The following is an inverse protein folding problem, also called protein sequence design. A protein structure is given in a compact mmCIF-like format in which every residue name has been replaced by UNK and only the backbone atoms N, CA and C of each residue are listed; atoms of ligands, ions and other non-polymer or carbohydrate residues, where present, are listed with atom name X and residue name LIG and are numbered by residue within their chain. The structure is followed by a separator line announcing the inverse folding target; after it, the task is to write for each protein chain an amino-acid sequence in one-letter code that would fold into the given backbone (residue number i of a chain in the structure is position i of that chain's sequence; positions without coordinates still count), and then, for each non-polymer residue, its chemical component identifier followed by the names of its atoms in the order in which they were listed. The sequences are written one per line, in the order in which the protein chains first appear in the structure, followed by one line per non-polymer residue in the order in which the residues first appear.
data_IF_431220042807
#
_entry.id   IF_431220042807
#
_cell.length_a   1.000
_cell.length_b   1.000
_cell.length_c   1.000
_cell.angle_alpha   90.00
_cell.angle_beta   90.00
_cell.angle_gamma   90.00
#
_symmetry.space_group_name_H-M   'P 1'
#
loop_
_entity.id
_entity.type
_entity.pdbx_description
1 polymer ?
#
# COMPACT_ATOMS: atom_id res chain seq x y z
N UNK A 1 41.50 -7.15 -7.20
CA UNK A 1 40.11 -7.74 -8.14
C UNK A 1 39.26 -8.27 -7.12
N UNK A 2 39.71 -9.21 -6.22
CA UNK A 2 38.46 -10.06 -5.22
C UNK A 2 37.38 -8.84 -4.79
N UNK A 3 37.76 -7.81 -4.56
CA UNK A 3 36.38 -6.75 -4.08
C UNK A 3 35.68 -6.19 -4.73
N UNK A 4 35.67 -6.38 -5.68
CA UNK A 4 34.81 -5.81 -6.96
C UNK A 4 33.59 -7.29 -7.49
N UNK A 5 34.02 -8.34 -6.76
CA UNK A 5 33.01 -9.35 -7.20
C UNK A 5 31.68 -9.50 -6.21
N UNK A 6 32.18 -9.28 -5.03
CA UNK A 6 31.74 -9.17 -3.98
C UNK A 6 30.34 -7.98 -3.84
N UNK A 7 30.95 -7.17 -5.17
CA UNK A 7 29.61 -6.22 -4.92
C UNK A 7 28.19 -6.83 -5.80
N UNK A 8 28.46 -7.14 -7.25
CA UNK A 8 27.63 -8.04 -7.77
C UNK A 8 27.33 -9.01 -7.72
N UNK A 9 27.49 -9.45 -6.03
CA UNK A 9 26.79 -11.02 -5.98
C UNK A 9 25.71 -10.49 -5.01
N UNK A 10 25.40 -9.05 -4.63
CA UNK A 10 23.92 -8.70 -4.09
C UNK A 10 22.84 -8.80 -5.08
N UNK A 11 23.23 -9.76 -5.73
CA UNK A 11 21.58 -9.56 -6.02
C UNK A 11 20.16 -9.56 -5.58
N UNK A 12 19.47 -8.62 -5.00
CA UNK A 12 18.44 -9.08 -4.17
C UNK A 12 17.67 -9.96 -3.74
N UNK A 13 18.23 -10.01 -2.83
CA UNK A 13 17.48 -11.58 -2.14
C UNK A 13 16.30 -10.69 -1.87
N UNK A 14 15.25 -11.41 -1.99
CA UNK A 14 13.66 -11.37 -2.12
C UNK A 14 14.00 -11.41 -0.39
N UNK A 15 13.64 -10.22 0.34
CA UNK A 15 13.35 -10.87 1.73
C UNK A 15 12.09 -11.09 1.95
N UNK A 16 11.83 -12.41 2.42
CA UNK A 16 10.78 -13.61 2.67
C UNK A 16 10.01 -12.66 3.92
N UNK A 17 10.87 -12.17 4.80
CA UNK A 17 10.04 -11.32 5.77
C UNK A 17 9.14 -10.14 5.47
N UNK A 18 9.41 -9.66 3.96
CA UNK A 18 8.78 -8.82 4.09
C UNK A 18 7.98 -9.53 3.11
N UNK A 19 8.06 -10.19 1.71
CA UNK A 19 6.98 -10.87 1.37
C UNK A 19 5.62 -11.77 2.56
N UNK A 20 6.32 -11.74 3.64
CA UNK A 20 5.04 -12.89 4.09
C UNK A 20 4.54 -11.24 5.09
N UNK A 21 5.20 -9.89 5.29
CA UNK A 21 4.47 -8.83 6.15
C UNK A 21 3.71 -8.61 5.23
N UNK A 22 3.90 -8.29 3.60
CA UNK A 22 3.08 -8.14 2.92
C UNK A 22 1.62 -8.88 2.43
N UNK A 23 1.83 -10.18 2.50
CA UNK A 23 0.80 -11.30 2.66
C UNK A 23 0.03 -10.70 3.73
N UNK A 24 0.22 -10.41 4.82
CA UNK A 24 -0.59 -10.48 6.39
C UNK A 24 -1.26 -9.01 6.28
N UNK A 25 -0.24 -8.33 6.21
CA UNK A 25 -1.38 -6.81 5.78
C UNK A 25 -2.17 -6.42 4.72
N UNK A 26 -1.64 -7.08 3.57
CA UNK A 26 -2.90 -7.29 2.29
C UNK A 26 -4.17 -7.51 2.43
N UNK A 27 -3.78 -8.68 3.54
CA UNK A 27 -5.09 -9.46 3.95
C UNK A 27 -5.97 -8.61 4.78
N UNK A 28 -5.09 -8.25 6.06
CA UNK A 28 -5.97 -7.35 6.70
C UNK A 28 -6.35 -5.66 6.01
N UNK A 29 -5.59 -5.44 5.39
CA UNK A 29 -6.49 -4.19 4.31
C UNK A 29 -7.65 -4.79 3.87
N UNK A 30 -7.59 -6.17 3.15
CA UNK A 30 -8.57 -6.25 1.83
C UNK A 30 -9.98 -6.45 3.20
N UNK A 31 -9.87 -7.22 4.70
CA UNK A 31 -10.53 -7.21 5.45
C UNK A 31 -11.59 -5.77 5.89
N UNK A 32 -10.42 -4.70 5.98
CA UNK A 32 -10.79 -3.71 6.16
C UNK A 32 -11.64 -3.25 5.30
N UNK A 33 -11.54 -3.22 3.94
CA UNK A 33 -12.05 -2.34 3.00
C UNK A 33 -13.50 -3.14 2.48
N UNK A 34 -13.70 -4.72 3.47
CA UNK A 34 -14.69 -4.83 3.29
C UNK A 34 -16.24 -4.03 4.41
N UNK A 35 -15.48 -3.46 4.84
CA UNK A 35 -16.13 -2.41 6.06
C UNK A 35 -16.02 -1.10 5.44
N UNK A 36 -16.72 -0.71 3.98
CA UNK A 36 -16.28 0.21 3.54
C UNK A 36 -17.92 1.03 3.82
N UNK A 37 -17.62 2.41 3.90
CA UNK A 37 -19.21 3.22 3.78
C UNK A 37 -19.06 3.90 3.03
N UNK A 38 -20.51 4.37 2.17
CA UNK A 38 -20.52 4.82 1.08
C UNK A 38 -21.15 6.55 1.24
N UNK A 39 -19.70 7.61 0.46
CA UNK A 39 -19.81 9.56 1.12
C UNK A 39 -21.32 9.77 0.80
N UNK A 40 -21.98 10.44 2.09
CA UNK A 40 -23.01 11.01 1.44
C UNK A 40 -23.14 11.98 0.27
N UNK A 41 -22.12 12.61 0.08
CA UNK A 41 -21.70 14.16 -0.64
C UNK A 41 -20.92 13.66 -2.04
N UNK A 42 -20.84 12.21 -2.34
CA UNK A 42 -19.78 11.71 -3.60
C UNK A 42 -20.75 10.79 -4.28
N UNK A 43 -20.51 10.54 -5.41
CA UNK A 43 -20.70 9.65 -6.39
C UNK A 43 -20.77 8.38 -5.48
N UNK A 44 -21.86 7.55 -5.33
CA UNK A 44 -21.89 6.08 -4.74
C UNK A 44 -20.81 5.06 -4.78
N UNK A 45 -19.96 5.22 -6.17
CA UNK A 45 -19.12 4.43 -6.58
C UNK A 45 -17.76 4.74 -5.41
N UNK A 46 -17.47 5.70 -4.69
CA UNK A 46 -16.57 6.56 -3.82
C UNK A 46 -17.05 5.63 -2.87
N UNK A 47 -16.30 4.89 -1.97
CA UNK A 47 -16.72 4.36 -0.69
C UNK A 47 -15.30 4.82 0.41
N UNK A 48 -15.75 5.06 1.24
CA UNK A 48 -14.33 4.93 2.59
C UNK A 48 -14.31 4.39 2.98
N UNK A 49 -13.10 3.53 3.60
CA UNK A 49 -12.60 2.01 4.35
C UNK A 49 -11.31 3.00 5.08
N UNK A 50 -11.30 1.64 6.23
CA UNK A 50 -10.11 1.90 6.88
C UNK A 50 -9.22 1.36 6.44
N UNK A 51 -8.85 0.62 5.33
CA UNK A 51 -7.85 -0.25 4.73
C UNK A 51 -6.21 0.58 4.56
N UNK A 52 -6.45 1.39 4.25
CA UNK A 52 -5.19 2.29 4.05
C UNK A 52 -4.12 2.79 4.99
N UNK A 53 -4.99 2.09 6.54
CA UNK A 53 -3.90 2.00 7.64
C UNK A 53 -2.93 1.39 7.63
N UNK A 54 -3.26 -0.16 7.49
CA UNK A 54 -2.28 -1.15 7.06
C UNK A 54 -1.54 -1.17 5.70
N UNK A 55 -1.80 -0.33 4.86
CA UNK A 55 -1.38 0.21 3.52
C UNK A 55 0.10 0.97 3.89
N UNK A 56 -0.26 2.28 4.61
CA UNK A 56 0.93 3.05 5.13
C UNK A 56 1.42 2.55 6.16
N UNK A 57 0.98 1.21 6.92
CA UNK A 57 2.31 0.84 8.20
C UNK A 57 2.66 -0.05 7.65
N UNK A 58 2.89 -0.65 6.25
CA UNK A 58 3.25 -1.49 5.50
C UNK A 58 4.56 -0.56 4.89
N UNK A 59 3.96 0.37 4.06
CA UNK A 59 5.17 1.49 3.54
C UNK A 59 5.86 1.95 4.39
N UNK A 60 5.44 2.61 5.48
CA UNK A 60 6.44 3.32 6.41
C UNK A 60 7.70 2.31 6.85
N UNK A 61 7.33 1.31 7.55
CA UNK A 61 7.52 0.17 7.86
C UNK A 61 8.97 -0.87 7.14
N UNK A 62 8.42 -0.91 5.84
CA UNK A 62 9.20 -1.26 4.61
C UNK A 62 9.57 -0.59 3.76
N UNK A 63 8.90 0.32 3.15
CA UNK A 63 9.34 1.30 2.00
C UNK A 63 7.87 1.25 1.09
N UNK A 64 8.23 2.40 0.11
CA UNK A 64 7.11 2.37 -0.24
C UNK A 64 6.17 1.74 -1.61
N UNK A 65 7.78 0.86 -1.95
CA UNK A 65 7.35 -0.44 -2.83
C UNK A 65 6.49 -1.52 -2.31
N UNK A 66 6.79 -1.89 -0.75
CA UNK A 66 5.56 -2.69 0.20
C UNK A 66 4.34 -1.82 0.18
N UNK A 67 4.39 -0.62 0.34
CA UNK A 67 2.93 0.19 0.40
C UNK A 67 2.27 -0.28 -0.69
N UNK A 68 2.81 0.14 -2.02
CA UNK A 68 1.82 -0.17 -3.14
C UNK A 68 1.48 -1.70 -3.35
N UNK A 69 2.51 -2.72 -2.78
CA UNK A 69 2.39 -4.05 -3.23
C UNK A 69 1.20 -4.69 -2.18
N UNK A 70 0.88 -4.03 -0.89
CA UNK A 70 0.03 -4.07 -0.03
C UNK A 70 -1.44 -3.47 -0.44
N UNK A 71 -1.32 -2.65 -1.30
CA UNK A 71 -2.45 -2.01 -2.03
C UNK A 71 -3.27 -2.98 -2.91
N UNK A 72 -2.09 -3.15 -3.98
CA UNK A 72 -2.48 -4.30 -4.91
C UNK A 72 -2.77 -5.29 -4.26
N UNK A 73 -2.71 -6.16 -3.38
CA UNK A 73 -3.00 -7.15 -2.76
C UNK A 73 -4.57 -6.85 -2.47
N UNK A 74 -4.53 -5.75 -1.74
CA UNK A 74 -6.00 -5.65 -0.87
C UNK A 74 -6.92 -5.49 -2.33
N UNK A 75 -6.70 -4.42 -3.00
CA UNK A 75 -7.84 -4.32 -3.99
C UNK A 75 -7.76 -5.85 -5.31
N UNK A 76 -7.19 -5.92 -5.72
CA UNK A 76 -7.06 -7.76 -6.35
C UNK A 76 -8.32 -8.32 -5.35
N UNK A 77 -7.64 -8.76 -4.36
CA UNK A 77 -8.72 -9.92 -3.41
C UNK A 77 -10.21 -9.27 -3.45
N UNK A 78 -10.32 -7.63 -2.86
CA UNK A 78 -11.59 -6.90 -3.36
C UNK A 78 -12.24 -7.45 -4.46
N UNK A 79 -11.87 -7.27 -5.07
CA UNK A 79 -12.07 -6.98 -6.57
C UNK A 79 -12.46 -8.47 -7.30
N UNK A 80 -11.73 -9.68 -6.65
CA UNK A 80 -12.34 -11.33 -7.26
C UNK A 80 -13.18 -11.83 -6.29
N UNK A 81 -13.66 -11.06 -4.74
CA UNK A 81 -14.22 -12.12 -3.94
C UNK A 81 -15.57 -10.66 -3.59
N UNK A 82 -15.45 -9.43 -3.49
CA UNK A 82 -16.58 -8.69 -3.46
C UNK A 82 -17.22 -8.31 -4.91
N UNK A 83 -16.42 -8.56 -6.14
CA UNK A 83 -16.71 -8.34 -7.59
C UNK A 83 -17.24 -6.27 -7.49
N UNK A 84 -17.25 -6.04 -8.84
CA UNK A 84 -17.27 -4.69 -8.82
C UNK A 84 -18.66 -4.37 -9.64
N UNK A 85 -19.17 -2.76 -8.67
CA UNK A 85 -20.44 -2.10 -8.81
C UNK A 85 -19.76 -1.75 -10.78
N UNK A 86 -18.85 -1.34 -10.79
CA UNK A 86 -18.79 -0.21 -12.18
C UNK A 86 -17.74 -0.80 -12.70
N UNK A 87 -17.25 -1.96 -13.49
CA UNK A 87 -16.59 -3.06 -14.14
C UNK A 87 -15.15 -3.04 -13.95
N UNK A 88 -14.95 -2.65 -12.47
CA UNK A 88 -13.12 -2.24 -11.68
C UNK A 88 -13.32 -0.89 -11.81
N UNK A 89 -13.56 0.09 -12.19
CA UNK A 89 -13.29 1.31 -12.67
C UNK A 89 -12.96 1.79 -10.83
N UNK A 90 -13.82 1.69 -10.25
CA UNK A 90 -13.89 2.34 -9.03
C UNK A 90 -12.66 1.73 -8.03
N UNK A 91 -12.00 0.03 -8.57
CA UNK A 91 -11.32 -0.48 -7.83
C UNK A 91 -10.25 -0.24 -8.04
N UNK A 92 -10.02 0.07 -9.43
CA UNK A 92 -8.79 0.71 -9.93
C UNK A 92 -8.26 1.93 -9.79
N UNK A 93 -9.63 2.95 -9.30
CA UNK A 93 -9.32 4.36 -8.98
C UNK A 93 -8.86 4.08 -7.36
N UNK A 94 -9.47 3.12 -6.83
CA UNK A 94 -9.29 2.93 -4.98
C UNK A 94 -8.02 2.85 -5.24
N UNK A 95 -6.89 1.67 -6.14
CA UNK A 95 -5.73 1.46 -6.33
C UNK A 95 -4.44 2.96 -6.54
N UNK A 96 -5.22 3.52 -7.50
CA UNK A 96 -4.29 4.43 -8.10
C UNK A 96 -4.48 5.48 -6.61
N UNK A 97 -5.09 6.28 -6.29
CA UNK A 97 -5.62 7.00 -5.03
C UNK A 97 -4.80 6.52 -3.86
N UNK A 98 -4.91 5.17 -3.98
CA UNK A 98 -4.25 4.34 -2.48
C UNK A 98 -2.42 4.58 -2.81
N UNK A 99 -2.37 4.77 -4.42
CA UNK A 99 -0.40 4.81 -4.09
C UNK A 99 -0.38 6.04 -4.37
N UNK A 100 -1.41 7.02 -4.97
CA UNK A 100 -1.03 8.23 -5.09
C UNK A 100 -0.18 9.00 -3.21
N UNK A 101 -1.28 8.28 -2.40
CA UNK A 101 -0.97 8.86 -0.98
C UNK A 101 -0.24 7.72 -0.64
N UNK A 102 0.58 6.55 -0.41
CA UNK A 102 1.26 6.03 0.37
C UNK A 102 2.22 5.86 -0.06
N UNK A 103 2.55 6.26 -2.05
CA UNK A 103 4.25 6.16 -2.30
C UNK A 103 4.66 7.48 -1.69
N UNK A 104 4.06 9.05 -2.10
CA UNK A 104 4.68 10.20 -1.48
C UNK A 104 5.01 10.61 0.22
N UNK A 105 4.24 9.79 0.87
CA UNK A 105 3.86 9.51 1.81
C UNK A 105 5.22 8.66 2.67
N UNK A 106 5.36 7.39 2.41
CA UNK A 106 6.33 6.35 2.30
C UNK A 106 7.90 7.23 2.19
N UNK A 107 8.30 7.57 1.00
CA UNK A 107 9.46 8.31 0.43
C UNK A 107 9.74 9.38 1.13
N UNK A 108 8.61 10.39 1.98
CA UNK A 108 9.50 11.25 2.57
C UNK A 108 9.43 10.29 4.07
N UNK A 109 8.80 9.68 4.24
CA UNK A 109 9.17 8.78 5.75
C UNK A 109 10.80 7.84 6.03
N UNK A 110 10.78 7.81 4.51
CA UNK A 110 12.27 6.86 4.07
C UNK A 110 13.06 7.94 4.63
N UNK A 111 13.38 9.24 4.29
CA UNK A 111 14.43 10.12 4.00
C UNK A 111 14.95 10.32 5.78
N UNK A 112 14.23 10.25 6.56
CA UNK A 112 13.90 10.35 7.91
C UNK A 112 13.18 10.23 8.87
N UNK A 113 13.17 9.16 9.49
CA UNK A 113 11.98 7.96 10.18
C UNK A 113 11.75 8.88 11.57
N UNK A 114 10.78 10.03 11.49
CA UNK A 114 10.70 11.02 12.56
C UNK A 114 9.15 10.83 12.39
N UNK A 115 8.32 11.56 13.96
CA UNK A 115 7.01 11.60 13.83
C UNK A 115 6.71 13.03 13.21
N UNK A 116 7.73 14.53 12.76
CA UNK A 116 7.52 15.24 11.87
C UNK A 116 7.44 14.88 10.59
N UNK A 117 8.38 13.57 9.95
CA UNK A 117 8.29 13.56 8.56
C UNK A 117 7.40 12.68 8.18
N UNK A 118 6.97 11.43 9.22
CA UNK A 118 5.69 10.74 8.91
C UNK A 118 4.17 11.92 9.02
N UNK A 119 4.05 12.86 9.46
CA UNK A 119 2.78 13.96 9.60
C UNK A 119 2.96 14.53 8.42
N UNK A 120 4.27 15.02 7.57
CA UNK A 120 4.94 15.76 6.37
C UNK A 120 4.25 14.63 5.17
N UNK A 121 4.96 13.27 5.22
CA UNK A 121 4.68 12.53 4.35
C UNK A 121 2.93 12.24 4.22
N UNK A 122 2.08 12.50 5.21
CA UNK A 122 0.80 12.23 4.75
C UNK A 122 -0.01 13.45 4.24
N UNK A 123 0.77 14.52 4.38
CA UNK A 123 0.05 15.98 4.28
C UNK A 123 0.56 16.26 2.68
N UNK A 124 1.59 15.30 2.14
CA UNK A 124 1.93 15.41 0.82
C UNK A 124 1.50 14.95 -0.07
#
# INVERSE_FOLDING_TARGET
MENAKNAANRASRFDIRAVAQVGILGGMAFLLMMVEIPLWFAPGFYKLDLSEIPVLIGGFAIGPLAGVMIELVKVVLYFFIHGSSTAGVGDFANFVIGCCMVVPAALIYKRRKTRRTAMLGLAA
#
